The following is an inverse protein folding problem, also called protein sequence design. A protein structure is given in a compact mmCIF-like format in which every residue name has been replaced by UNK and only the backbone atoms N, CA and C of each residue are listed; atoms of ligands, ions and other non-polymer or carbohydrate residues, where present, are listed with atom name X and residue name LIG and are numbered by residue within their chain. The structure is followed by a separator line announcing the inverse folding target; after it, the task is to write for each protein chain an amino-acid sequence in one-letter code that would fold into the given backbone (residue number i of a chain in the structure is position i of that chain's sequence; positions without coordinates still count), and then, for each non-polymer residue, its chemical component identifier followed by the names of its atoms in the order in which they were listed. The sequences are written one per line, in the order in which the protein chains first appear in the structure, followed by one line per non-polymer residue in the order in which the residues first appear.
data_IF_812879807469
#
_entry.id   IF_812879807469
#
_cell.length_a   1.000
_cell.length_b   1.000
_cell.length_c   1.000
_cell.angle_alpha   90.00
_cell.angle_beta   90.00
_cell.angle_gamma   90.00
#
_symmetry.space_group_name_H-M   'P 1'
#
loop_
_entity.id
_entity.type
_entity.pdbx_description
1 polymer ?
#
# COMPACT_ATOMS: atom_id res chain seq x y z
N UNK A 1 14.16 -33.72 -42.57
CA UNK A 1 14.52 -32.30 -41.39
C UNK A 1 14.48 -32.66 -40.36
N UNK A 2 15.71 -32.16 -39.33
CA UNK A 2 16.09 -32.33 -38.26
C UNK A 2 15.16 -32.48 -36.93
N UNK A 3 14.74 -33.24 -36.19
CA UNK A 3 13.91 -32.93 -34.93
C UNK A 3 15.17 -33.22 -33.96
N UNK A 4 15.43 -32.20 -32.84
CA UNK A 4 16.33 -32.36 -31.99
C UNK A 4 15.40 -32.34 -30.80
N UNK A 5 15.82 -33.55 -29.79
CA UNK A 5 14.95 -33.93 -28.57
C UNK A 5 16.49 -33.88 -27.69
N UNK A 6 15.95 -32.75 -26.92
CA UNK A 6 16.98 -33.03 -25.59
C UNK A 6 16.09 -33.00 -24.28
N UNK A 7 15.62 -33.44 -23.90
CA UNK A 7 15.33 -34.12 -21.52
C UNK A 7 16.48 -34.01 -21.33
N UNK A 8 16.93 -33.06 -20.45
CA UNK A 8 17.86 -33.30 -18.99
C UNK A 8 17.39 -33.12 -17.85
N UNK A 9 17.70 -33.64 -17.13
CA UNK A 9 17.08 -33.68 -15.47
C UNK A 9 18.20 -32.58 -14.45
N UNK A 10 17.61 -32.43 -13.63
CA UNK A 10 17.56 -32.69 -11.83
C UNK A 10 18.85 -31.79 -11.23
N UNK A 11 18.82 -31.52 -10.53
CA UNK A 11 19.12 -31.03 -8.93
C UNK A 11 20.83 -30.55 -8.88
N UNK A 12 20.57 -29.50 -8.23
CA UNK A 12 21.86 -29.09 -7.83
C UNK A 12 21.48 -27.57 -6.74
N UNK A 13 21.49 -27.16 -5.55
CA UNK A 13 22.07 -28.16 -4.40
C UNK A 13 21.32 -27.60 -2.78
N UNK A 14 20.90 -28.48 -2.30
CA UNK A 14 20.40 -28.52 -0.72
C UNK A 14 21.61 -29.31 -0.24
N UNK A 15 22.27 -28.36 1.14
CA UNK A 15 22.75 -29.32 2.03
C UNK A 15 24.52 -29.06 2.39
N UNK A 16 24.89 -29.59 3.77
CA UNK A 16 25.68 -28.28 4.48
C UNK A 16 27.05 -28.40 5.21
N UNK A 17 27.78 -27.79 5.99
CA UNK A 17 28.52 -27.78 7.14
C UNK A 17 29.76 -28.94 7.37
N UNK A 18 30.38 -27.94 7.76
CA UNK A 18 31.58 -28.31 8.56
C UNK A 18 33.07 -28.65 7.80
N UNK A 19 34.56 -27.90 8.25
CA UNK A 19 34.96 -27.65 9.68
C UNK A 19 36.07 -26.95 9.09
N UNK A 20 36.72 -26.24 10.43
CA UNK A 20 38.00 -26.26 10.78
C UNK A 20 38.34 -24.81 10.54
N UNK A 21 38.40 -23.52 11.69
CA UNK A 21 39.18 -23.52 13.02
C UNK A 21 41.12 -22.93 12.35
N UNK A 22 42.28 -21.89 13.00
CA UNK A 22 41.61 -21.59 13.96
C UNK A 22 42.54 -20.31 14.63
N UNK A 23 42.21 -19.76 16.26
CA UNK A 23 43.04 -18.76 16.63
C UNK A 23 43.21 -17.33 16.14
N UNK A 24 43.12 -16.33 16.63
CA UNK A 24 43.42 -16.23 18.64
C UNK A 24 43.78 -14.86 18.70
N UNK A 25 43.55 -13.89 19.74
CA UNK A 25 43.53 -12.54 20.43
C UNK A 25 42.47 -11.81 20.72
N UNK A 26 42.29 -11.81 22.37
CA UNK A 26 41.31 -10.63 22.74
C UNK A 26 43.56 -10.20 23.89
N UNK A 27 42.87 -8.98 24.25
CA UNK A 27 42.50 -8.46 25.47
C UNK A 27 41.77 -7.66 26.04
N UNK A 28 41.07 -7.68 26.98
CA UNK A 28 39.95 -7.09 28.05
C UNK A 28 40.91 -5.49 28.16
N UNK A 29 39.53 -4.72 28.55
CA UNK A 29 40.27 -3.77 29.78
C UNK A 29 38.74 -3.36 29.94
N UNK A 30 38.44 -3.39 31.56
CA UNK A 30 37.45 -3.10 32.35
C UNK A 30 37.00 -1.99 32.33
N UNK A 31 35.90 -1.38 32.72
CA UNK A 31 35.26 -1.39 33.97
C UNK A 31 34.26 -0.64 34.21
N UNK A 32 33.10 -0.90 35.07
CA UNK A 32 31.48 -0.26 35.09
C UNK A 32 31.51 1.59 35.66
N UNK A 33 30.72 2.33 35.52
CA UNK A 33 30.12 2.97 36.00
C UNK A 33 28.53 2.75 35.46
N UNK A 34 27.69 2.45 36.83
CA UNK A 34 26.36 2.58 36.68
C UNK A 34 25.89 4.48 36.61
N UNK A 35 25.11 4.06 36.11
CA UNK A 35 24.22 5.71 36.41
C UNK A 35 22.79 5.51 36.03
N UNK A 36 21.63 5.99 36.97
CA UNK A 36 20.43 6.11 36.47
C UNK A 36 20.04 7.01 35.09
N UNK A 37 19.34 6.57 34.49
CA UNK A 37 18.45 7.80 33.32
C UNK A 37 17.00 7.04 33.41
N UNK A 38 16.21 7.85 33.97
CA UNK A 38 14.72 7.63 34.31
C UNK A 38 13.98 7.97 32.63
N UNK A 39 14.23 6.50 32.16
CA UNK A 39 13.55 6.53 30.36
C UNK A 39 12.30 6.68 30.72
N UNK A 40 11.93 8.17 30.36
CA UNK A 40 10.72 8.35 30.37
C UNK A 40 9.85 7.68 28.69
N UNK A 41 9.35 6.52 29.36
CA UNK A 41 8.29 5.77 28.37
C UNK A 41 7.28 7.21 28.00
N UNK A 42 7.97 8.29 27.33
CA UNK A 42 7.25 8.93 26.28
C UNK A 42 6.69 7.52 25.16
N UNK A 43 5.18 8.24 24.57
CA UNK A 43 4.62 7.09 23.12
C UNK A 43 5.34 6.88 22.53
N UNK A 44 6.00 5.59 22.16
CA UNK A 44 6.70 5.15 21.33
C UNK A 44 5.91 5.65 19.78
N UNK A 45 6.10 6.52 19.00
CA UNK A 45 5.81 7.30 17.75
C UNK A 45 5.65 5.77 16.56
N UNK A 46 4.60 5.20 16.86
CA UNK A 46 4.04 3.83 16.23
C UNK A 46 3.82 4.07 14.72
N UNK A 47 4.40 3.29 13.85
CA UNK A 47 4.79 3.07 12.41
C UNK A 47 3.21 3.45 11.46
N UNK A 48 1.96 3.78 12.32
CA UNK A 48 0.98 3.91 11.75
C UNK A 48 0.18 2.60 11.37
N UNK A 49 1.17 1.38 12.16
CA UNK A 49 0.36 0.16 12.26
C UNK A 49 -0.25 0.10 13.90
N UNK A 50 -1.31 0.90 14.31
CA UNK A 50 -1.50 0.50 15.17
C UNK A 50 -2.77 -0.66 15.46
N UNK A 51 -3.07 -1.23 16.44
CA UNK A 51 -3.93 -2.59 16.68
C UNK A 51 -4.93 -2.59 16.25
N UNK A 52 -5.32 -0.78 15.71
CA UNK A 52 -7.12 -1.17 15.16
C UNK A 52 -7.76 -1.14 14.38
N UNK A 53 -6.67 -0.76 12.93
CA UNK A 53 -6.47 -0.19 11.52
C UNK A 53 -7.32 -1.91 11.01
N UNK A 54 -7.37 -3.00 11.43
CA UNK A 54 -7.68 -4.08 10.42
C UNK A 54 -8.95 -4.30 11.65
N UNK A 55 -9.13 -3.75 12.98
CA UNK A 55 -10.12 -4.03 13.55
C UNK A 55 -11.81 -3.06 12.69
N UNK A 56 -11.02 -2.03 12.51
CA UNK A 56 -11.82 -0.88 11.10
C UNK A 56 -12.21 -0.91 9.80
N UNK A 57 -11.01 -2.04 9.04
CA UNK A 57 -11.09 -3.01 8.13
C UNK A 57 -12.25 -3.59 8.43
N UNK A 58 -12.35 -4.34 8.99
CA UNK A 58 -13.59 -5.28 9.52
C UNK A 58 -14.83 -5.20 9.83
N UNK A 59 -14.68 -3.65 10.47
CA UNK A 59 -16.33 -2.72 10.86
C UNK A 59 -16.59 -2.39 9.67
N UNK A 60 -15.84 -1.71 8.66
CA UNK A 60 -15.76 -0.96 7.09
C UNK A 60 -16.57 -2.57 6.10
N UNK A 61 -16.02 -3.47 6.13
CA UNK A 61 -16.53 -4.77 5.82
C UNK A 61 -17.67 -5.06 6.09
N UNK A 62 -17.87 -5.36 7.24
CA UNK A 62 -19.32 -5.45 7.70
C UNK A 62 -20.16 -4.19 7.48
N UNK A 63 -20.20 -2.69 7.85
CA UNK A 63 -20.62 -2.03 7.23
C UNK A 63 -20.42 -1.66 5.50
N UNK A 64 -19.65 -2.24 4.99
CA UNK A 64 -20.01 -2.30 3.52
C UNK A 64 -20.81 -3.35 2.67
N UNK A 65 -21.23 -4.71 3.64
CA UNK A 65 -21.90 -5.23 3.72
C UNK A 65 -23.08 -5.22 4.10
N UNK A 66 -23.80 -4.21 4.80
CA UNK A 66 -24.81 -3.58 5.12
C UNK A 66 -25.29 -2.81 4.03
N UNK A 67 -24.46 -1.83 3.75
CA UNK A 67 -24.53 -0.65 2.92
C UNK A 67 -24.81 -1.31 1.10
N UNK A 68 -24.47 -2.65 1.09
CA UNK A 68 -24.61 -3.06 -0.21
C UNK A 68 -25.66 -4.11 -0.30
N UNK A 69 -26.65 -4.24 0.78
CA UNK A 69 -27.84 -4.69 0.85
C UNK A 69 -28.81 -3.73 0.95
N UNK A 70 -28.49 -2.62 1.70
CA UNK A 70 -29.21 -1.62 1.90
C UNK A 70 -29.80 -1.07 0.32
N UNK A 71 -28.33 -0.93 -0.40
CA UNK A 71 -28.50 -0.97 -1.68
C UNK A 71 -29.04 -1.49 -3.09
N UNK A 72 -29.34 -2.98 -2.44
CA UNK A 72 -29.99 -3.83 -2.93
C UNK A 72 -29.20 -4.76 -4.04
N UNK A 73 -27.86 -4.56 -3.73
CA UNK A 73 -26.50 -4.83 -4.76
C UNK A 73 -25.80 -6.38 -4.43
N UNK A 74 -26.88 -7.19 -3.23
CA UNK A 74 -26.50 -8.60 -3.12
C UNK A 74 -27.86 -8.94 -2.18
N UNK A 75 -28.51 -10.60 -2.50
CA UNK A 75 -29.54 -10.89 -2.18
C UNK A 75 -29.29 -10.48 -0.17
N UNK A 76 -30.34 -10.77 0.39
CA UNK A 76 -30.50 -11.16 2.02
C UNK A 76 -29.48 -12.39 2.35
N UNK A 77 -29.92 -13.58 1.52
CA UNK A 77 -29.01 -14.43 2.09
C UNK A 77 -26.95 -14.56 1.15
N UNK A 78 -26.81 -13.82 0.68
CA UNK A 78 -25.65 -13.32 0.30
C UNK A 78 -24.77 -12.38 1.40
N UNK A 79 -25.92 -11.30 1.84
CA UNK A 79 -25.22 -10.66 2.81
C UNK A 79 -25.64 -11.25 4.11
N UNK A 80 -26.05 -12.08 3.96
CA UNK A 80 -26.12 -12.75 5.78
C UNK A 80 -24.50 -14.10 5.81
N UNK A 81 -24.25 -14.86 4.16
CA UNK A 81 -23.16 -15.55 4.25
C UNK A 81 -22.01 -14.82 4.52
N UNK A 82 -21.76 -13.11 3.90
CA UNK A 82 -20.84 -12.50 3.88
C UNK A 82 -20.77 -11.91 5.31
N UNK A 83 -21.77 -11.44 6.20
CA UNK A 83 -21.64 -11.22 7.44
C UNK A 83 -21.12 -12.73 8.25
N UNK A 84 -21.96 -13.47 8.04
CA UNK A 84 -20.83 -15.23 8.70
C UNK A 84 -19.66 -14.98 8.18
N UNK A 85 -19.29 -14.95 7.18
CA UNK A 85 -18.14 -15.31 6.75
C UNK A 85 -16.60 -13.98 7.75
N UNK A 86 -17.83 -12.89 7.48
CA UNK A 86 -16.92 -11.43 8.37
C UNK A 86 -16.75 -12.10 9.71
N UNK A 87 -18.15 -12.51 10.25
CA UNK A 87 -17.77 -13.01 11.95
C UNK A 87 -17.08 -14.33 12.02
N UNK A 88 -16.80 -14.82 11.21
CA UNK A 88 -15.89 -15.77 11.55
C UNK A 88 -14.38 -15.45 11.26
N UNK A 89 -14.06 -14.85 10.63
CA UNK A 89 -12.79 -13.82 9.96
C UNK A 89 -12.72 -13.59 11.21
N UNK A 90 -13.51 -12.43 11.72
CA UNK A 90 -13.25 -11.63 12.68
C UNK A 90 -13.12 -12.39 13.77
N UNK A 91 -13.76 -13.32 14.12
CA UNK A 91 -13.51 -14.26 15.44
C UNK A 91 -12.02 -14.46 15.25
N UNK A 92 -11.47 -14.97 14.37
CA UNK A 92 -10.65 -15.71 13.74
C UNK A 92 -9.11 -14.70 13.88
N UNK A 93 -9.49 -13.53 13.51
CA UNK A 93 -8.56 -11.90 13.19
C UNK A 93 -8.15 -11.58 15.10
N UNK A 94 -9.94 -11.57 15.83
CA UNK A 94 -9.83 -10.93 16.75
C UNK A 94 -8.62 -11.82 17.89
N UNK A 95 -8.32 -13.43 17.80
CA UNK A 95 -7.49 -14.13 18.43
C UNK A 95 -6.17 -13.81 17.66
N UNK A 96 -5.67 -13.41 17.07
CA UNK A 96 -4.71 -13.21 16.48
C UNK A 96 -3.85 -11.84 17.29
N UNK A 97 -3.00 -11.83 17.53
CA UNK A 97 -1.80 -11.75 18.46
C UNK A 97 -1.37 -10.34 17.03
N UNK A 98 -0.68 -8.70 17.42
CA UNK A 98 -0.01 -7.83 16.64
C UNK A 98 0.75 -8.89 15.96
N UNK A 99 1.62 -9.45 16.20
CA UNK A 99 2.93 -9.95 15.80
C UNK A 99 2.13 -10.88 14.11
N UNK A 100 0.85 -11.53 14.72
CA UNK A 100 0.36 -12.26 13.39
C UNK A 100 -0.12 -11.13 12.41
N UNK A 101 -1.08 -10.17 13.37
CA UNK A 101 -1.20 -9.62 12.08
C UNK A 101 -0.49 -8.53 11.44
N UNK A 102 0.53 -8.44 11.53
CA UNK A 102 1.92 -7.81 11.06
C UNK A 102 2.25 -8.78 9.99
N UNK A 103 2.44 -10.21 10.60
CA UNK A 103 2.85 -10.59 10.01
C UNK A 103 2.09 -11.23 8.46
N UNK A 104 0.53 -11.26 8.61
CA UNK A 104 -0.06 -10.90 7.14
C UNK A 104 0.08 -9.82 6.34
N UNK A 105 0.31 -8.84 6.93
CA UNK A 105 0.45 -7.36 6.06
C UNK A 105 1.77 -7.71 5.59
N UNK A 106 2.79 -7.82 6.16
CA UNK A 106 4.48 -8.55 5.23
C UNK A 106 4.14 -9.52 4.11
N UNK A 107 3.35 -10.57 4.74
CA UNK A 107 3.20 -11.45 3.28
C UNK A 107 2.58 -11.15 2.32
N UNK A 108 1.64 -9.98 2.49
CA UNK A 108 0.36 -9.37 1.66
C UNK A 108 1.98 -8.30 0.66
N UNK A 109 2.54 -7.68 1.07
CA UNK A 109 3.56 -6.86 0.84
C UNK A 109 4.77 -7.63 -0.23
N UNK A 110 4.76 -9.10 0.53
CA UNK A 110 5.77 -9.94 -0.19
C UNK A 110 5.14 -10.25 -1.68
N UNK A 111 4.17 -10.73 -1.75
CA UNK A 111 3.23 -11.34 -2.40
C UNK A 111 3.29 -10.27 -3.82
N UNK A 112 2.83 -9.03 -3.35
CA UNK A 112 2.60 -7.58 -3.87
C UNK A 112 4.29 -7.43 -4.85
N UNK A 113 4.98 -7.67 -4.37
CA UNK A 113 6.70 -7.36 -4.96
C UNK A 113 6.90 -8.27 -5.75
N UNK A 114 6.40 -9.44 -5.48
CA UNK A 114 6.28 -10.91 -6.33
C UNK A 114 5.79 -10.46 -7.97
N UNK A 115 4.23 -9.74 -7.58
CA UNK A 115 3.28 -9.53 -8.69
C UNK A 115 3.88 -8.45 -9.29
N UNK A 116 4.81 -7.43 -9.14
CA UNK A 116 5.17 -6.77 -10.18
C UNK A 116 6.27 -7.29 -10.70
N UNK A 117 6.83 -8.17 -10.88
CA UNK A 117 8.54 -8.83 -10.87
C UNK A 117 7.46 -10.00 -12.57
N UNK A 118 6.92 -10.40 -12.01
CA UNK A 118 5.75 -10.98 -12.46
C UNK A 118 5.52 -10.54 -14.05
N UNK A 119 6.16 -10.89 -15.21
CA UNK A 119 5.21 -9.80 -16.62
C UNK A 119 4.07 -11.04 -17.26
N UNK A 120 2.65 -10.41 -17.76
CA UNK A 120 2.02 -10.64 -18.43
C UNK A 120 1.74 -10.88 -20.03
N UNK A 121 2.32 -12.15 -20.23
CA UNK A 121 2.67 -12.47 -21.61
C UNK A 121 1.47 -12.60 -22.15
N UNK A 122 1.79 -11.71 -23.53
CA UNK A 122 0.57 -10.80 -24.67
C UNK A 122 -0.59 -9.92 -24.06
N UNK A 123 -0.20 -9.42 -23.04
CA UNK A 123 -1.05 -7.68 -22.34
C UNK A 123 0.10 -6.90 -22.68
N UNK A 124 -1.05 -6.08 -23.72
CA UNK A 124 -0.36 -4.45 -24.00
C UNK A 124 -0.27 -3.84 -22.53
N UNK A 125 0.61 -3.25 -22.13
CA UNK A 125 1.54 -2.35 -20.91
C UNK A 125 2.21 -0.84 -21.42
N UNK A 126 1.31 -0.29 -20.76
CA UNK A 126 2.65 0.95 -20.25
C UNK A 126 3.27 1.11 -19.17
N UNK A 127 4.81 0.95 -19.67
CA UNK A 127 5.69 1.26 -18.54
C UNK A 127 6.05 2.72 -17.84
N UNK A 128 5.86 2.57 -16.65
CA UNK A 128 5.91 3.96 -16.02
C UNK A 128 7.35 3.90 -14.76
N UNK A 129 7.94 4.98 -14.39
CA UNK A 129 8.86 5.08 -13.95
C UNK A 129 7.70 5.75 -12.68
N UNK A 130 7.82 4.52 -11.51
CA UNK A 130 7.52 5.12 -10.26
C UNK A 130 8.67 5.83 -9.39
N UNK A 131 8.74 7.09 -8.72
CA UNK A 131 9.55 7.62 -7.66
C UNK A 131 8.50 8.07 -6.29
N UNK A 132 8.51 7.70 -4.85
CA UNK A 132 7.76 7.63 -4.53
C UNK A 132 9.05 8.75 -2.86
N UNK A 133 9.07 10.06 -2.97
CA UNK A 133 9.88 9.85 -1.73
C UNK A 133 9.80 9.80 -0.33
N UNK A 134 8.11 9.65 -0.03
CA UNK A 134 8.18 9.75 1.36
C UNK A 134 7.72 8.50 1.84
N UNK A 135 8.22 7.70 2.95
CA UNK A 135 8.49 6.88 4.09
C UNK A 135 7.10 6.01 3.70
N UNK A 136 6.28 7.03 4.34
CA UNK A 136 4.04 6.37 4.84
C UNK A 136 3.64 6.14 3.14
N UNK A 137 4.16 6.16 1.40
CA UNK A 137 3.60 6.02 0.76
C UNK A 137 4.31 4.75 -0.02
N UNK A 138 5.50 3.99 0.71
CA UNK A 138 6.10 3.00 -0.19
C UNK A 138 5.28 1.52 0.12
N UNK A 139 4.87 1.23 1.99
CA UNK A 139 4.42 0.34 2.25
C UNK A 139 3.04 0.48 1.77
N UNK A 140 2.27 1.78 1.30
CA UNK A 140 0.81 1.81 1.06
C UNK A 140 0.88 0.74 -0.64
N UNK A 141 1.69 1.22 -1.64
CA UNK A 141 2.24 1.30 -3.09
C UNK A 141 2.01 -0.53 -3.15
N UNK A 142 3.50 -1.14 -1.87
CA UNK A 142 3.86 -2.37 -2.19
C UNK A 142 2.81 -3.30 -1.86
N UNK A 143 1.68 -3.05 -0.57
CA UNK A 143 0.39 -3.93 -0.08
C UNK A 143 -0.31 -3.57 -1.09
N UNK A 144 -0.74 -2.87 -1.84
CA UNK A 144 -1.93 -2.54 -2.71
C UNK A 144 -1.83 -2.51 -4.29
N UNK A 145 -1.35 -1.65 -4.95
CA UNK A 145 -0.90 -0.96 -6.07
C UNK A 145 -1.16 -2.65 -6.70
N UNK A 146 -0.15 -2.96 -6.37
CA UNK A 146 0.22 -4.20 -7.30
C UNK A 146 -1.21 -5.47 -7.67
N UNK A 147 -1.78 -5.71 -6.96
CA UNK A 147 -3.13 -5.78 -6.86
C UNK A 147 -4.29 -5.49 -7.82
N UNK A 148 -4.31 -4.16 -6.91
CA UNK A 148 -5.14 -3.13 -7.98
C UNK A 148 -4.93 -3.41 -9.55
N UNK A 149 -3.64 -3.11 -9.95
CA UNK A 149 -2.91 -3.36 -11.18
C UNK A 149 -3.66 -4.43 -12.15
N UNK A 150 -3.31 -5.86 -11.12
CA UNK A 150 -3.91 -7.30 -11.57
C UNK A 150 -5.07 -7.36 -11.75
N UNK A 151 -5.79 -6.73 -10.71
CA UNK A 151 -7.49 -6.54 -10.54
C UNK A 151 -8.17 -6.19 -11.42
N UNK A 152 -7.16 -5.19 -12.01
CA UNK A 152 -8.17 -4.20 -13.06
C UNK A 152 -8.25 -4.74 -14.63
N UNK A 153 -7.04 -5.61 -14.75
CA UNK A 153 -6.65 -6.56 -16.29
C UNK A 153 -7.99 -7.56 -16.23
N UNK A 154 -7.93 -8.43 -15.23
CA UNK A 154 -8.77 -9.36 -14.75
C UNK A 154 -10.04 -9.28 -14.92
N UNK A 155 -10.49 -8.13 -14.56
CA UNK A 155 -11.80 -7.53 -13.85
C UNK A 155 -12.21 -8.02 -15.71
N UNK A 156 -11.71 -6.84 -16.46
CA UNK A 156 -11.51 -6.49 -17.96
C UNK A 156 -12.25 -8.05 -18.68
N UNK A 157 -11.30 -9.02 -18.16
CA UNK A 157 -11.35 -10.28 -19.32
C UNK A 157 -12.40 -11.23 -18.45
N UNK A 158 -11.89 -11.23 -17.55
CA UNK A 158 -13.20 -12.79 -16.51
C UNK A 158 -14.25 -12.05 -15.47
N UNK A 159 -14.29 -10.33 -15.72
CA UNK A 159 -15.27 -9.96 -14.70
C UNK A 159 -16.48 -10.57 -14.55
N UNK A 160 -17.30 -10.77 -16.56
CA UNK A 160 -18.01 -11.11 -16.46
C UNK A 160 -18.63 -12.77 -16.40
N UNK A 161 -17.95 -13.32 -16.83
CA UNK A 161 -17.52 -14.72 -16.06
C UNK A 161 -18.08 -15.41 -14.31
N UNK A 162 -17.20 -14.42 -13.87
CA UNK A 162 -16.76 -14.33 -12.59
C UNK A 162 -17.92 -14.07 -11.24
N UNK A 163 -18.25 -12.60 -12.20
CA UNK A 163 -19.56 -12.13 -11.36
C UNK A 163 -21.11 -12.15 -12.19
N UNK A 164 -21.36 -12.18 -13.21
CA UNK A 164 -22.17 -11.46 -14.36
C UNK A 164 -21.90 -10.31 -14.55
N UNK A 165 -22.99 -10.22 -15.48
CA UNK A 165 -22.28 -8.75 -16.32
C UNK A 165 -23.38 -7.48 -15.19
N UNK A 166 -23.81 -7.85 -14.50
CA UNK A 166 -24.65 -6.61 -13.55
C UNK A 166 -23.74 -6.30 -12.42
N UNK A 167 -23.68 -7.19 -11.70
CA UNK A 167 -22.20 -7.37 -10.30
C UNK A 167 -20.85 -6.78 -11.02
N UNK A 168 -20.47 -7.37 -12.09
CA UNK A 168 -19.17 -6.45 -12.58
C UNK A 168 -19.47 -5.28 -12.73
N UNK A 169 -20.58 -4.54 -13.32
CA UNK A 169 -20.88 -2.80 -13.36
C UNK A 169 -20.67 -2.51 -12.31
N UNK A 170 -21.19 -3.12 -11.61
CA UNK A 170 -21.65 -2.53 -10.03
C UNK A 170 -20.29 -2.58 -9.49
N UNK A 171 -19.41 -3.40 -9.61
CA UNK A 171 -18.04 -3.58 -8.72
C UNK A 171 -17.20 -2.06 -9.41
N UNK A 172 -17.34 -2.19 -11.12
CA UNK A 172 -16.62 -1.51 -12.26
C UNK A 172 -17.03 0.51 -11.46
N UNK A 173 -18.52 0.27 -11.43
CA UNK A 173 -18.63 1.56 -11.25
C UNK A 173 -18.03 2.36 -9.52
N UNK A 174 -18.00 1.23 -8.82
CA UNK A 174 -17.51 1.57 -7.33
C UNK A 174 -16.10 2.15 -7.15
N UNK A 175 -15.20 1.15 -7.97
CA UNK A 175 -14.01 1.75 -8.51
C UNK A 175 -13.93 3.12 -8.67
N UNK A 176 -14.71 3.47 -10.34
CA UNK A 176 -14.75 4.26 -10.70
C UNK A 176 -14.39 5.66 -9.94
N UNK A 177 -15.80 5.54 -9.37
CA UNK A 177 -16.43 6.80 -8.34
C UNK A 177 -15.07 6.58 -7.59
N UNK A 178 -14.94 5.66 -6.41
CA UNK A 178 -13.95 6.06 -5.32
C UNK A 178 -12.53 6.64 -5.74
N UNK A 179 -11.97 6.28 -7.03
CA UNK A 179 -10.72 7.12 -7.93
C UNK A 179 -11.19 8.53 -7.91
N UNK A 180 -12.46 8.42 -8.14
CA UNK A 180 -12.72 10.28 -9.07
C UNK A 180 -12.89 10.90 -7.70
N UNK A 181 -13.20 10.18 -6.65
CA UNK A 181 -13.51 11.15 -5.41
C UNK A 181 -12.00 11.44 -4.99
N UNK A 182 -10.73 10.23 -4.88
CA UNK A 182 -9.76 10.74 -4.18
C UNK A 182 -8.73 11.37 -5.38
N UNK A 183 -9.00 11.43 -6.42
CA UNK A 183 -8.63 12.22 -7.54
C UNK A 183 -8.65 13.74 -7.21
N UNK A 184 -10.16 13.80 -7.00
CA UNK A 184 -10.28 15.19 -6.53
C UNK A 184 -9.96 15.87 -5.20
N UNK A 185 -9.88 15.18 -3.99
CA UNK A 185 -9.08 15.09 -3.26
C UNK A 185 -7.66 15.41 -3.00
N UNK A 186 -6.91 14.34 -3.93
CA UNK A 186 -5.63 15.15 -3.77
C UNK A 186 -5.12 16.24 -4.75
N UNK A 187 -6.25 16.09 -5.72
CA UNK A 187 -5.71 17.69 -6.70
C UNK A 187 -5.79 19.16 -6.03
N UNK A 188 -7.50 18.75 -4.83
CA UNK A 188 -7.43 19.88 -4.25
C UNK A 188 -5.97 19.88 -3.36
N UNK A 189 -6.18 19.22 -2.75
CA UNK A 189 -4.16 18.84 -1.23
C UNK A 189 -3.21 19.51 -2.39
N UNK A 190 -3.09 19.27 -3.35
CA UNK A 190 -2.28 19.99 -4.43
C UNK A 190 -2.21 20.91 -4.64
N UNK A 191 -3.22 21.84 -4.95
CA UNK A 191 -3.38 23.24 -5.61
C UNK A 191 -3.15 23.78 -4.40
N UNK A 192 -3.71 23.60 -3.64
CA UNK A 192 -3.63 24.12 -1.71
C UNK A 192 -2.78 24.39 -1.68
N UNK A 193 -1.95 23.25 -1.17
CA UNK A 193 -0.22 23.07 -0.98
C UNK A 193 0.38 23.83 -1.43
N UNK A 194 0.54 23.72 -2.83
CA UNK A 194 1.21 24.42 -4.06
C UNK A 194 1.11 26.13 -3.61
N UNK A 195 -0.31 26.35 -3.69
CA UNK A 195 -0.63 28.13 -3.28
C UNK A 195 -0.22 28.66 -1.79
N UNK A 196 0.13 27.76 -0.90
CA UNK A 196 0.32 28.10 0.64
C UNK A 196 2.20 28.22 0.57
N UNK A 197 2.99 27.49 -0.45
CA UNK A 197 4.00 27.52 -0.88
C UNK A 197 4.63 28.66 -1.30
N UNK A 198 4.15 28.55 -2.91
CA UNK A 198 4.33 30.04 -2.97
C UNK A 198 3.97 31.20 -2.52
N UNK A 199 3.08 31.50 -2.05
CA UNK A 199 2.83 32.85 -1.10
C UNK A 199 3.75 32.62 0.21
N UNK A 200 4.03 31.67 1.04
CA UNK A 200 5.26 31.56 2.05
C UNK A 200 6.24 32.07 1.56
N UNK A 201 6.64 31.23 0.52
CA UNK A 201 8.06 31.57 -0.12
C UNK A 201 8.13 33.15 -0.35
N UNK A 202 6.70 33.93 -1.20
CA UNK A 202 7.07 34.88 -1.44
C UNK A 202 7.28 35.97 -0.49
N UNK A 203 6.53 35.68 0.77
CA UNK A 203 6.68 36.34 1.93
C UNK A 203 7.95 36.67 2.37
N UNK A 204 8.35 35.17 2.97
CA UNK A 204 9.91 35.29 3.41
C UNK A 204 11.09 36.04 2.36
N UNK A 205 10.92 36.22 1.26
CA UNK A 205 11.52 36.71 0.27
C UNK A 205 11.59 38.44 0.34
N UNK A 206 10.36 38.77 0.38
CA UNK A 206 9.62 40.10 0.59
C UNK A 206 10.72 40.39 1.82
N UNK A 207 10.32 39.83 3.00
CA UNK A 207 11.40 40.37 4.62
C UNK A 207 12.48 39.90 4.60
N UNK A 208 13.13 39.46 3.99
CA UNK A 208 14.35 39.07 3.70
C UNK A 208 15.12 38.03 4.68
N UNK A 209 13.84 36.93 4.82
CA UNK A 209 14.04 36.10 5.59
C UNK A 209 14.80 34.94 4.54
N UNK A 210 15.63 33.67 5.50
CA UNK A 210 15.67 32.73 4.68
C UNK A 210 14.65 31.83 4.53
N UNK A 211 14.61 31.44 3.34
CA UNK A 211 14.06 30.27 3.12
C UNK A 211 14.74 29.39 3.11
N UNK A 212 13.85 28.05 3.46
CA UNK A 212 14.60 26.53 3.40
C UNK A 212 13.89 26.14 2.31
N UNK A 213 14.87 25.58 1.52
CA UNK A 213 14.10 24.31 0.48
C UNK A 213 14.66 22.89 0.23
N UNK A 214 13.71 22.44 1.36
CA UNK A 214 14.28 21.16 1.36
C UNK A 214 14.29 20.04 0.73
N UNK A 215 15.50 19.14 0.30
CA UNK A 215 15.15 18.23 -0.68
C UNK A 215 15.18 16.68 -0.73
N UNK A 216 14.46 15.63 -1.37
CA UNK A 216 15.42 14.30 -1.08
C UNK A 216 15.83 13.88 -1.73
N UNK A 217 17.21 13.61 -1.17
CA UNK A 217 18.09 13.07 -1.67
C UNK A 217 18.37 11.33 -2.21
N UNK A 218 17.62 11.05 -1.16
CA UNK A 218 17.51 9.46 -1.35
C UNK A 218 16.26 8.82 -1.42
N UNK A 219 15.10 8.83 -2.29
CA UNK A 219 13.45 8.39 -2.41
C UNK A 219 13.22 7.05 -1.31
N UNK A 220 12.31 6.79 -0.85
CA UNK A 220 11.50 5.52 -0.42
C UNK A 220 11.52 4.68 -0.99
N UNK A 221 10.95 4.79 -2.59
CA UNK A 221 11.22 3.90 -3.85
C UNK A 221 11.40 4.91 -5.00
N UNK A 222 11.99 3.79 -5.77
CA UNK A 222 12.22 4.25 -6.90
C UNK A 222 12.68 2.73 -7.87
N UNK A 223 11.43 2.57 -9.28
CA UNK A 223 11.37 1.48 -9.65
C UNK A 223 10.74 1.57 -10.85
N UNK A 224 11.32 1.16 -11.90
CA UNK A 224 9.79 1.04 -13.09
C UNK A 224 9.06 -0.25 -12.89
N UNK A 225 7.50 -0.03 -13.08
CA UNK A 225 6.42 -1.27 -13.01
C UNK A 225 5.80 -1.30 -14.37
N UNK A 226 4.72 -2.04 -15.01
CA UNK A 226 4.05 -2.11 -15.57
C UNK A 226 2.67 -2.10 -15.61
N UNK A 227 1.82 -0.81 -15.87
CA UNK A 227 0.77 -0.73 -15.68
C UNK A 227 -0.10 -1.61 -16.94
N UNK A 228 -1.21 -2.34 -16.72
CA UNK A 228 -1.82 -3.28 -17.66
C UNK A 228 -3.49 -2.49 -17.81
N UNK A 229 -3.72 -1.13 -16.78
CA UNK A 229 -5.06 -0.93 -17.43
C UNK A 229 -4.99 1.02 -16.96
N UNK A 230 -5.99 1.42 -17.32
CA UNK A 230 -6.06 3.21 -17.64
C UNK A 230 -6.07 2.95 -16.17
N UNK A 231 -6.84 2.55 -15.09
CA UNK A 231 -6.85 2.58 -13.90
C UNK A 231 -6.12 2.68 -13.17
N UNK A 232 -5.34 1.33 -13.70
CA UNK A 232 -3.59 1.45 -12.79
C UNK A 232 -2.79 2.72 -12.68
N UNK A 233 -2.94 3.38 -13.89
CA UNK A 233 -1.86 4.93 -14.19
C UNK A 233 -2.68 5.90 -13.56
N UNK A 234 -4.07 5.67 -13.69
CA UNK A 234 -4.64 6.81 -12.39
C UNK A 234 -4.37 6.69 -11.08
N UNK A 235 -4.82 5.65 -10.27
CA UNK A 235 -3.89 5.32 -9.22
C UNK A 235 -2.19 5.71 -9.09
N UNK A 236 -1.22 5.11 -9.95
CA UNK A 236 -0.09 5.43 -9.62
C UNK A 236 0.23 7.25 -9.99
N UNK A 237 -0.54 7.93 -10.67
CA UNK A 237 -0.77 9.47 -11.07
C UNK A 237 -1.21 10.13 -9.56
N UNK A 238 -2.24 9.58 -8.64
CA UNK A 238 -2.81 9.89 -7.81
C UNK A 238 -1.60 9.61 -6.15
N UNK A 239 -0.65 8.33 -6.33
CA UNK A 239 -0.08 8.46 -5.28
C UNK A 239 1.30 9.37 -5.68
N UNK A 240 1.69 9.69 -6.85
CA UNK A 240 2.64 10.32 -6.74
C UNK A 240 2.43 12.25 -6.80
N UNK A 241 1.37 12.12 -7.36
CA UNK A 241 0.82 13.42 -6.69
C UNK A 241 0.56 13.64 -5.23
N UNK A 242 0.15 13.03 -4.21
CA UNK A 242 0.42 12.98 -3.02
C UNK A 242 1.34 13.02 -2.78
N UNK A 243 2.36 12.80 -3.05
CA UNK A 243 4.08 12.31 -2.81
C UNK A 243 4.53 13.76 -2.88
N UNK A 244 3.74 14.34 -3.99
CA UNK A 244 4.54 16.29 -4.41
C UNK A 244 3.51 17.09 -3.67
N UNK A 245 2.39 16.87 -3.21
CA UNK A 245 1.87 17.19 -1.44
C UNK A 245 3.09 17.36 -0.48
N UNK A 246 3.44 16.08 -0.36
CA UNK A 246 4.15 16.14 0.99
C UNK A 246 5.59 16.64 0.67
N UNK A 247 6.16 16.90 -0.11
CA UNK A 247 7.15 17.79 -0.65
C UNK A 247 6.80 19.32 -0.37
N UNK A 248 5.02 19.87 -0.50
CA UNK A 248 5.01 21.09 -0.28
C UNK A 248 4.75 21.41 1.49
N UNK A 249 4.00 20.03 1.68
CA UNK A 249 4.24 20.12 3.04
C UNK A 249 5.65 20.11 3.94
N UNK A 250 6.21 19.55 3.63
CA UNK A 250 8.29 19.78 3.94
C UNK A 250 8.49 20.79 4.57
N UNK A 251 8.71 21.66 3.23
CA UNK A 251 8.77 22.95 2.66
C UNK A 251 8.14 23.72 3.77
N UNK A 252 6.87 23.93 4.00
CA UNK A 252 6.22 24.25 4.93
C UNK A 252 6.26 24.28 6.82
N UNK A 253 7.18 22.95 6.29
CA UNK A 253 7.28 22.78 8.25
C UNK A 253 9.00 23.25 7.98
N UNK A 254 9.60 23.40 7.73
CA UNK A 254 11.15 23.73 7.33
C UNK A 254 11.21 25.55 7.59
N UNK A 255 10.06 25.81 7.44
CA UNK A 255 9.97 27.60 7.37
C UNK A 255 8.76 27.88 8.19
N UNK A 256 8.29 26.55 9.20
CA UNK A 256 7.48 27.21 10.37
C UNK A 256 6.20 27.61 9.94
N UNK A 257 5.69 27.12 9.09
CA UNK A 257 4.50 27.86 8.71
C UNK A 257 3.58 26.50 8.77
N UNK A 258 4.15 25.55 8.96
CA UNK A 258 2.98 24.22 9.41
C UNK A 258 3.97 23.31 10.74
N UNK A 259 3.16 22.74 11.14
CA UNK A 259 3.33 21.97 12.46
C UNK A 259 3.85 20.50 11.55
N UNK A 260 4.63 19.63 11.94
CA UNK A 260 4.54 17.76 11.66
C UNK A 260 3.59 17.12 12.24
N UNK A 261 2.89 17.61 13.04
CA UNK A 261 1.83 16.97 13.45
C UNK A 261 0.30 16.85 12.52
N UNK A 262 0.60 18.19 11.90
CA UNK A 262 -0.90 19.00 10.63
C UNK A 262 -0.78 17.50 9.60
N UNK A 263 0.92 17.56 9.18
CA UNK A 263 1.42 16.68 7.68
C UNK A 263 1.08 14.98 8.21
N UNK A 264 0.93 14.84 9.76
CA UNK A 264 0.81 13.43 10.10
C UNK A 264 -0.34 12.96 9.85
N UNK A 265 -1.72 13.98 10.19
CA UNK A 265 -2.82 13.87 10.37
C UNK A 265 -3.49 14.33 9.01
N UNK A 266 -3.03 14.80 7.75
CA UNK A 266 -3.25 14.34 6.59
C UNK A 266 -3.01 12.86 5.66
N UNK A 267 -1.81 13.19 6.11
CA UNK A 267 -1.22 11.81 5.89
C UNK A 267 -2.33 10.49 6.04
N UNK A 268 -2.28 10.37 7.34
CA UNK A 268 -3.63 9.74 8.15
C UNK A 268 -4.96 9.67 7.11
N UNK A 269 -5.64 11.22 6.57
CA UNK A 269 -6.88 11.17 6.50
C UNK A 269 -6.19 10.73 4.77
N UNK A 270 -5.48 10.70 3.93
CA UNK A 270 -5.50 10.41 2.75
C UNK A 270 -5.14 8.49 2.78
N UNK A 271 -4.40 8.34 3.73
CA UNK A 271 -4.46 6.48 4.14
C UNK A 271 -6.19 6.10 4.18
N UNK A 272 -6.61 6.75 5.08
CA UNK A 272 -7.99 6.04 5.44
C UNK A 272 -9.12 6.58 4.29
N UNK A 273 -8.73 6.83 3.33
CA UNK A 273 -9.18 7.90 2.19
C UNK A 273 -8.85 6.61 0.82
N UNK A 274 -7.77 6.34 0.71
CA UNK A 274 -7.43 5.41 0.10
C UNK A 274 -7.29 3.51 0.52
N UNK A 275 -7.70 3.50 2.13
CA UNK A 275 -7.72 2.05 2.04
C UNK A 275 -8.77 1.40 1.75
N UNK A 276 -10.19 1.63 1.45
CA UNK A 276 -11.17 1.33 0.93
C UNK A 276 -11.33 0.80 -0.51
N UNK A 277 -10.44 1.15 -1.36
CA UNK A 277 -10.10 0.89 -2.49
C UNK A 277 -8.83 -0.06 -2.62
N UNK A 278 -7.56 -0.35 -1.96
CA UNK A 278 -6.89 -1.33 -1.30
C UNK A 278 -7.43 -2.66 -0.99
N UNK A 279 -8.37 -2.48 0.03
CA UNK A 279 -9.19 -3.59 0.44
C UNK A 279 -9.95 -4.18 -0.59
N UNK A 280 -11.23 -3.47 -1.24
CA UNK A 280 -11.70 -3.99 -1.87
C UNK A 280 -10.84 -4.19 -3.36
N UNK A 281 -9.97 -4.02 -3.62
CA UNK A 281 -8.80 -4.47 -5.25
C UNK A 281 -8.40 -5.92 -4.78
N UNK A 282 -7.70 -6.12 -3.71
CA UNK A 282 -7.29 -6.98 -3.13
C UNK A 282 -8.33 -8.13 -2.68
N UNK A 283 -9.77 -8.00 -2.44
CA UNK A 283 -10.37 -9.02 -2.63
C UNK A 283 -11.03 -9.06 -4.10
N UNK A 284 -11.07 -8.37 -4.79
CA UNK A 284 -11.54 -8.57 -5.78
C UNK A 284 -10.78 -9.79 -6.79
N UNK A 285 -9.44 -9.33 -6.80
CA UNK A 285 -8.42 -10.10 -7.53
C UNK A 285 -8.27 -11.30 -7.10
N UNK A 286 -8.33 -12.00 -5.71
CA UNK A 286 -8.70 -13.17 -5.08
C UNK A 286 -9.52 -13.76 -5.66
N UNK A 287 -11.09 -13.07 -5.59
CA UNK A 287 -12.30 -13.70 -6.33
C UNK A 287 -12.09 -13.66 -7.95
N UNK A 288 -11.40 -13.20 -8.51
CA UNK A 288 -11.20 -13.82 -10.19
C UNK A 288 -9.85 -14.73 -10.09
N UNK A 289 -8.68 -14.91 -9.50
CA UNK A 289 -8.11 -15.83 -9.55
C UNK A 289 -8.76 -17.36 -9.03
N UNK A 290 -9.52 -17.22 -7.61
CA UNK A 290 -10.24 -18.47 -7.95
C UNK A 290 -11.16 -18.94 -8.72
N UNK A 291 -11.93 -18.40 -9.29
CA UNK A 291 -12.84 -18.57 -10.30
C UNK A 291 -12.09 -18.94 -11.88
N UNK A 292 -11.03 -18.39 -11.97
CA UNK A 292 -10.35 -18.68 -13.23
C UNK A 292 -9.66 -20.33 -12.78
N UNK A 293 -9.17 -20.57 -11.72
CA UNK A 293 -8.29 -21.74 -11.05
C UNK A 293 -9.31 -22.76 -10.85
N UNK A 294 -10.65 -22.37 -10.73
CA UNK A 294 -11.75 -23.54 -10.37
C UNK A 294 -12.46 -24.22 -11.79
N UNK A 295 -11.93 -23.57 -13.10
CA UNK A 295 -12.37 -24.33 -13.71
C UNK A 295 -11.28 -24.99 -14.87
#
# INVERSE_FOLDING_TARGET
MTTITEETNLDAASNPAAAHATMAGAPEHASATAAHATGNDGPATTDGADGGEIELELQQMEDAATTLQKEGMISETEAEEKREQVARTRKMFRDLSPAERAAIVKRRREIGRELMDRQLSGAAVVQAAVRLNHTRLKPLFEQWWPYLNRMSINLQRFGRSTFGAEDQGVVTAFFEKQVGDLEAYVDEQLSVAQGFREKTEARLKEQGDIVFAPSVTKPSLEIGVEAYSRFSMRLLSLLMKFDKVMDHFDFLVWNGVRDQSDVDEETTRFLRKFHPIGVRGYMTHLRLMTTVRGR
#
